data_IF_760412148972
#
_entry.id   IF_760412148972
#
_cell.length_a   1.000
_cell.length_b   1.000
_cell.length_c   1.000
_cell.angle_alpha   90.00
_cell.angle_beta   90.00
_cell.angle_gamma   90.00
#
_symmetry.space_group_name_H-M   'P 1'
#
loop_
_entity.id
_entity.type
_entity.pdbx_description
1 polymer ?
2 non-polymer ?
3 water ?
#
# COMPACT_ATOMS: atom_id res chain seq x y z
N UNK A 1 8.74 -6.36 2.84
CA UNK A 1 8.00 -7.65 2.85
C UNK A 1 8.92 -8.71 3.42
N UNK A 2 8.45 -9.39 4.48
CA UNK A 2 9.20 -10.50 5.09
C UNK A 2 8.72 -11.85 4.53
N UNK A 3 9.64 -12.71 4.16
CA UNK A 3 9.30 -14.05 3.73
C UNK A 3 8.76 -14.05 2.33
N UNK A 4 9.04 -12.99 1.56
CA UNK A 4 8.60 -13.03 0.14
C UNK A 4 9.75 -13.30 -0.85
N UNK A 5 9.48 -13.05 -2.12
CA UNK A 5 10.47 -13.34 -3.17
C UNK A 5 10.57 -12.11 -4.05
N UNK A 6 11.60 -12.12 -4.90
CA UNK A 6 11.68 -11.07 -5.92
C UNK A 6 10.46 -11.13 -6.86
N UNK A 7 9.83 -9.98 -7.13
CA UNK A 7 8.80 -9.89 -8.17
C UNK A 7 9.49 -10.02 -9.55
N UNK A 8 8.75 -10.47 -10.55
CA UNK A 8 9.30 -10.33 -11.92
C UNK A 8 9.15 -8.87 -12.33
N UNK A 9 9.96 -8.44 -13.26
CA UNK A 9 9.88 -7.09 -13.75
C UNK A 9 8.51 -6.83 -14.33
N UNK A 10 7.86 -5.70 -13.97
CA UNK A 10 6.47 -5.35 -14.41
C UNK A 10 5.33 -6.26 -13.92
N UNK A 11 5.58 -7.07 -12.89
CA UNK A 11 4.52 -8.02 -12.41
C UNK A 11 3.39 -7.29 -11.68
N UNK A 12 3.72 -6.16 -11.05
CA UNK A 12 2.77 -5.36 -10.34
C UNK A 12 2.83 -3.92 -10.87
N UNK A 13 2.30 -3.68 -12.11
CA UNK A 13 2.49 -2.37 -12.72
C UNK A 13 1.64 -1.27 -12.06
N UNK A 14 0.82 -1.63 -11.09
CA UNK A 14 0.18 -0.61 -10.22
C UNK A 14 0.96 -0.22 -9.00
N UNK A 15 2.03 -0.95 -8.68
CA UNK A 15 2.82 -0.66 -7.46
C UNK A 15 3.70 0.57 -7.71
N UNK A 16 3.61 1.54 -6.80
CA UNK A 16 4.32 2.81 -6.98
C UNK A 16 5.24 3.00 -5.76
N UNK A 17 6.39 3.67 -5.91
CA UNK A 17 7.28 4.05 -4.80
C UNK A 17 7.22 5.60 -4.59
N UNK A 18 6.92 6.05 -3.35
CA UNK A 18 6.99 7.44 -2.96
C UNK A 18 8.28 7.74 -2.19
N UNK A 19 9.08 8.62 -2.79
CA UNK A 19 10.31 9.19 -2.24
C UNK A 19 10.14 10.62 -1.74
N UNK A 20 10.55 10.86 -0.51
CA UNK A 20 10.57 12.22 0.04
C UNK A 20 11.90 12.86 -0.30
N UNK A 21 11.91 14.11 -0.64
CA UNK A 21 13.09 14.78 -1.08
C UNK A 21 14.31 14.62 -0.19
N UNK A 22 15.34 14.02 -0.76
CA UNK A 22 16.60 13.69 -0.10
C UNK A 22 16.58 12.53 0.84
N UNK A 23 15.53 11.70 0.78
CA UNK A 23 15.38 10.61 1.74
C UNK A 23 15.19 9.26 1.18
N UNK A 24 15.03 9.15 -0.14
CA UNK A 24 14.69 7.88 -0.77
C UNK A 24 13.29 7.37 -0.47
N UNK A 25 13.07 6.10 -0.82
CA UNK A 25 11.78 5.46 -0.66
C UNK A 25 11.25 5.58 0.74
N UNK A 26 10.00 6.01 0.84
CA UNK A 26 9.36 6.10 2.18
C UNK A 26 8.17 5.22 2.34
N UNK A 27 7.27 5.33 1.34
CA UNK A 27 6.05 4.59 1.34
C UNK A 27 5.73 4.06 -0.05
N UNK A 28 4.80 3.09 -0.04
CA UNK A 28 4.21 2.55 -1.26
C UNK A 28 2.99 3.36 -1.58
N UNK A 29 2.57 3.24 -2.80
CA UNK A 29 1.21 3.64 -3.27
C UNK A 29 0.72 2.72 -4.41
N UNK A 30 -0.52 2.93 -4.82
CA UNK A 30 -1.07 2.15 -5.95
C UNK A 30 -1.61 3.10 -6.98
N UNK A 31 -1.43 2.74 -8.26
CA UNK A 31 -1.94 3.57 -9.32
C UNK A 31 -3.44 3.20 -9.53
N UNK A 32 -4.37 4.16 -9.46
CA UNK A 32 -5.80 3.81 -9.69
C UNK A 32 -6.44 4.39 -10.97
N UNK A 33 -5.71 5.32 -11.58
CA UNK A 33 -6.17 6.10 -12.76
C UNK A 33 -4.95 6.87 -13.33
N UNK A 34 -5.09 7.53 -14.53
CA UNK A 34 -3.93 8.29 -15.03
C UNK A 34 -3.42 9.32 -14.03
N UNK A 35 -4.28 9.82 -13.14
CA UNK A 35 -3.98 10.99 -12.31
C UNK A 35 -3.98 10.76 -10.80
N UNK A 36 -4.32 9.54 -10.36
CA UNK A 36 -4.58 9.34 -8.92
C UNK A 36 -3.89 8.14 -8.40
N UNK A 37 -3.34 8.27 -7.19
CA UNK A 37 -2.85 7.15 -6.48
C UNK A 37 -3.55 7.03 -5.14
N UNK A 38 -3.62 5.80 -4.65
CA UNK A 38 -3.98 5.45 -3.26
C UNK A 38 -2.73 5.08 -2.45
N UNK A 39 -2.69 5.55 -1.19
CA UNK A 39 -1.61 5.29 -0.21
C UNK A 39 -2.18 5.39 1.21
N UNK A 40 -1.30 5.45 2.24
CA UNK A 40 -1.74 5.45 3.61
C UNK A 40 -1.52 6.86 4.15
N UNK A 41 -2.51 7.39 4.87
CA UNK A 41 -2.45 8.75 5.41
C UNK A 41 -1.23 9.00 6.29
N UNK A 42 -0.83 7.96 7.03
CA UNK A 42 0.23 8.08 8.02
C UNK A 42 1.58 8.33 7.38
N UNK A 43 1.68 8.13 6.08
CA UNK A 43 2.92 8.49 5.38
C UNK A 43 3.05 10.02 5.20
N UNK A 44 1.96 10.76 5.34
CA UNK A 44 1.97 12.17 4.92
C UNK A 44 1.75 13.13 6.09
N UNK A 45 2.36 12.79 7.23
CA UNK A 45 2.25 13.60 8.47
C UNK A 45 3.55 14.35 8.78
N UNK A 46 3.61 15.45 9.15
CA UNK A 46 4.81 16.21 9.47
C UNK A 46 5.50 15.76 10.75
N UNK A 47 6.80 15.92 10.80
CA UNK A 47 7.50 15.68 12.05
C UNK A 47 8.39 16.92 12.21
N UNK A 48 9.02 17.11 13.37
CA UNK A 48 9.83 18.31 13.58
C UNK A 48 10.91 18.64 12.56
N UNK A 49 11.41 17.57 11.86
CA UNK A 49 12.46 17.85 10.90
C UNK A 49 12.08 17.76 9.43
N UNK A 50 10.86 17.33 9.12
CA UNK A 50 10.46 17.20 7.72
C UNK A 50 8.95 17.28 7.53
N UNK A 51 8.52 18.07 6.54
CA UNK A 51 7.09 18.24 6.27
C UNK A 51 6.56 17.19 5.29
N UNK A 52 6.36 15.98 5.79
CA UNK A 52 5.83 14.92 4.94
C UNK A 52 4.43 15.22 4.38
N UNK A 53 3.71 16.16 4.98
CA UNK A 53 2.37 16.49 4.50
C UNK A 53 2.36 17.41 3.27
N UNK A 54 3.53 17.95 2.92
CA UNK A 54 3.64 18.90 1.80
C UNK A 54 3.84 18.11 0.51
N UNK A 55 2.90 18.23 -0.48
CA UNK A 55 2.99 17.49 -1.77
C UNK A 55 4.23 17.76 -2.58
N UNK A 56 4.74 18.96 -2.45
CA UNK A 56 5.89 19.34 -3.25
C UNK A 56 7.13 18.66 -2.73
N UNK A 57 7.06 17.99 -1.56
CA UNK A 57 8.19 17.28 -1.01
C UNK A 57 8.32 15.83 -1.53
N UNK A 58 7.50 15.45 -2.52
CA UNK A 58 7.48 14.05 -2.95
C UNK A 58 7.80 13.82 -4.42
N UNK A 59 8.26 12.63 -4.71
CA UNK A 59 8.40 12.13 -6.06
C UNK A 59 7.80 10.76 -6.04
N UNK A 60 6.91 10.47 -7.00
CA UNK A 60 6.40 9.13 -7.24
C UNK A 60 7.12 8.50 -8.43
N UNK A 61 7.48 7.25 -8.24
CA UNK A 61 8.09 6.43 -9.29
C UNK A 61 7.12 5.31 -9.73
N UNK A 62 6.69 5.38 -10.99
CA UNK A 62 5.82 4.34 -11.51
C UNK A 62 6.64 3.45 -12.41
N UNK A 63 6.19 2.18 -12.48
CA UNK A 63 6.87 1.11 -13.29
C UNK A 63 8.28 0.86 -12.80
N UNK A 64 8.51 1.17 -11.52
CA UNK A 64 9.80 0.91 -10.88
C UNK A 64 10.02 -0.57 -10.52
N UNK A 65 11.25 -1.09 -10.68
CA UNK A 65 11.56 -2.43 -10.23
C UNK A 65 12.60 -2.41 -9.16
N UNK A 66 13.71 -1.72 -9.45
CA UNK A 66 14.89 -1.72 -8.60
C UNK A 66 15.11 -0.29 -8.12
N UNK A 67 15.05 -0.09 -6.80
CA UNK A 67 15.37 1.26 -6.18
C UNK A 67 16.74 1.85 -6.61
N UNK A 68 17.69 1.02 -7.02
CA UNK A 68 18.95 1.49 -7.55
C UNK A 68 18.92 1.85 -9.05
N UNK A 69 17.78 1.61 -9.71
CA UNK A 69 17.68 1.83 -11.15
C UNK A 69 16.41 2.62 -11.47
N UNK A 70 16.33 3.82 -10.91
CA UNK A 70 15.16 4.67 -11.02
C UNK A 70 15.06 5.34 -12.37
N UNK A 71 16.08 5.17 -13.19
CA UNK A 71 16.21 5.77 -14.53
C UNK A 71 16.20 4.80 -15.72
N UNK A 72 15.62 3.56 -15.30
CA UNK A 72 15.58 2.40 -16.17
C UNK A 72 14.47 2.67 -17.22
N UNK A 73 14.58 2.07 -18.43
CA UNK A 73 13.50 2.29 -19.42
C UNK A 73 12.14 1.84 -18.87
N UNK A 74 11.12 2.66 -19.13
CA UNK A 74 9.76 2.37 -18.67
C UNK A 74 9.43 2.89 -17.26
N UNK A 75 10.43 3.30 -16.50
CA UNK A 75 10.17 3.95 -15.18
C UNK A 75 9.66 5.38 -15.42
N UNK A 76 8.61 5.82 -14.73
CA UNK A 76 8.09 7.17 -14.98
C UNK A 76 8.22 7.94 -13.65
N UNK A 77 8.71 9.18 -13.69
CA UNK A 77 8.85 9.96 -12.45
C UNK A 77 7.78 11.07 -12.48
N UNK A 78 7.11 11.28 -11.34
CA UNK A 78 6.03 12.22 -11.32
C UNK A 78 6.14 12.98 -10.03
N UNK A 79 5.84 14.27 -10.10
CA UNK A 79 5.55 15.04 -8.90
C UNK A 79 4.11 14.94 -8.45
N UNK A 80 3.84 15.40 -7.24
CA UNK A 80 2.44 15.43 -6.73
C UNK A 80 1.93 16.86 -6.70
N UNK A 81 0.66 17.04 -7.06
CA UNK A 81 -0.02 18.29 -6.96
C UNK A 81 -0.80 18.42 -5.65
N UNK A 82 -1.29 17.30 -5.09
CA UNK A 82 -2.15 17.35 -3.91
C UNK A 82 -2.07 16.03 -3.12
N UNK A 83 -2.20 16.08 -1.78
CA UNK A 83 -2.36 14.89 -0.90
C UNK A 83 -3.70 15.12 -0.21
N UNK A 84 -4.68 14.22 -0.39
CA UNK A 84 -5.88 14.27 0.45
C UNK A 84 -5.84 13.16 1.50
N UNK A 85 -5.55 13.50 2.76
CA UNK A 85 -5.62 12.50 3.83
C UNK A 85 -7.09 12.32 4.21
N UNK A 86 -7.50 11.13 4.56
CA UNK A 86 -8.86 10.94 4.99
C UNK A 86 -9.16 11.82 6.17
N UNK A 87 -10.28 12.58 6.10
CA UNK A 87 -10.66 13.48 7.24
C UNK A 87 -10.79 12.80 8.58
N UNK A 88 -11.07 11.50 8.60
CA UNK A 88 -11.20 10.82 9.89
C UNK A 88 -9.97 10.03 10.31
N UNK A 89 -8.86 10.21 9.57
CA UNK A 89 -7.61 9.59 9.99
C UNK A 89 -7.23 10.00 11.39
N UNK A 90 -6.83 9.00 12.16
CA UNK A 90 -6.55 9.09 13.58
C UNK A 90 -5.12 8.63 13.75
N UNK A 91 -4.23 9.61 13.97
CA UNK A 91 -2.79 9.39 14.15
C UNK A 91 -2.41 8.40 15.28
N UNK A 92 -3.33 8.18 16.23
CA UNK A 92 -3.05 7.38 17.42
C UNK A 92 -3.47 5.94 17.17
N UNK A 93 -4.66 5.74 16.61
CA UNK A 93 -5.16 4.40 16.34
C UNK A 93 -4.86 3.92 14.89
N UNK A 94 -4.52 4.85 14.01
CA UNK A 94 -4.42 4.60 12.57
C UNK A 94 -5.78 4.22 11.97
N UNK A 95 -6.89 4.56 12.66
CA UNK A 95 -8.18 4.42 11.96
C UNK A 95 -8.17 5.35 10.72
N UNK A 96 -8.87 4.90 9.65
CA UNK A 96 -9.03 5.67 8.37
C UNK A 96 -7.63 6.00 7.78
N UNK A 97 -6.72 5.00 7.81
CA UNK A 97 -5.37 5.24 7.28
C UNK A 97 -5.32 5.12 5.76
N UNK A 98 -5.68 6.18 5.09
CA UNK A 98 -5.84 6.18 3.65
C UNK A 98 -5.68 7.63 3.16
N UNK A 99 -4.94 7.79 2.06
CA UNK A 99 -4.80 9.06 1.36
C UNK A 99 -4.92 8.90 -0.15
N UNK A 100 -5.25 9.98 -0.83
CA UNK A 100 -5.27 9.99 -2.29
C UNK A 100 -4.25 11.00 -2.71
N UNK A 101 -3.44 10.66 -3.69
CA UNK A 101 -2.34 11.54 -4.08
C UNK A 101 -2.55 11.92 -5.52
N UNK A 102 -2.56 13.21 -5.81
CA UNK A 102 -2.87 13.62 -7.22
C UNK A 102 -1.56 13.85 -7.94
N UNK A 103 -1.30 13.02 -8.97
CA UNK A 103 -0.14 13.21 -9.81
C UNK A 103 -0.21 14.58 -10.47
N UNK A 104 0.97 15.15 -10.63
CA UNK A 104 1.11 16.52 -11.16
C UNK A 104 0.86 16.50 -12.67
N UNK A 105 1.27 15.41 -13.31
CA UNK A 105 1.01 15.15 -14.72
C UNK A 105 0.56 13.68 -14.80
N UNK A 106 -0.34 13.32 -15.76
CA UNK A 106 -0.85 11.94 -15.80
C UNK A 106 0.20 10.90 -16.05
N UNK A 107 -0.08 9.72 -15.52
CA UNK A 107 0.83 8.62 -15.82
C UNK A 107 0.59 8.26 -17.28
N UNK A 108 1.59 7.67 -17.94
CA UNK A 108 1.40 7.04 -19.28
C UNK A 108 1.25 5.57 -19.14
N UNK A 109 0.09 5.02 -19.46
CA UNK A 109 -0.09 3.54 -19.34
C UNK A 109 0.82 2.80 -20.30
N UNK A 110 1.38 1.67 -19.88
CA UNK A 110 2.32 0.91 -20.68
C UNK A 110 2.35 -0.49 -20.14
N UNK A 111 3.22 -1.37 -20.66
CA UNK A 111 3.21 -2.75 -20.09
C UNK A 111 3.70 -2.76 -18.59
N UNK A 112 4.37 -1.69 -18.18
CA UNK A 112 4.97 -1.58 -16.81
C UNK A 112 4.15 -0.71 -15.89
N UNK A 113 3.19 0.03 -16.47
CA UNK A 113 2.45 1.06 -15.74
C UNK A 113 0.98 0.95 -16.05
N UNK A 114 0.20 0.59 -15.04
CA UNK A 114 -1.17 0.17 -15.30
C UNK A 114 -1.91 0.22 -13.94
N UNK A 115 -3.15 0.75 -13.93
CA UNK A 115 -3.91 0.85 -12.70
C UNK A 115 -4.42 -0.53 -12.25
N UNK A 116 -4.55 -0.67 -10.93
CA UNK A 116 -5.18 -1.78 -10.30
C UNK A 116 -6.68 -1.51 -10.29
N UNK A 117 -7.51 -2.55 -10.29
CA UNK A 117 -8.95 -2.31 -10.36
C UNK A 117 -9.39 -2.00 -8.92
N UNK A 118 -10.42 -1.16 -8.81
CA UNK A 118 -11.04 -0.87 -7.50
C UNK A 118 -12.34 -1.69 -7.23
N UNK A 119 -12.47 -2.23 -5.97
CA UNK A 119 -13.63 -3.06 -5.73
C UNK A 119 -14.86 -2.16 -5.41
N UNK A 120 -16.04 -2.57 -5.90
CA UNK A 120 -17.31 -1.95 -5.48
C UNK A 120 -17.54 -1.93 -3.97
N UNK A 121 -18.32 -0.94 -3.53
CA UNK A 121 -18.68 -0.78 -2.07
C UNK A 121 -19.17 -2.05 -1.37
N UNK A 122 -19.98 -2.86 -2.06
CA UNK A 122 -20.55 -4.05 -1.44
C UNK A 122 -19.64 -5.31 -1.54
N UNK A 123 -18.48 -5.20 -2.18
CA UNK A 123 -17.66 -6.43 -2.34
C UNK A 123 -17.00 -6.79 -1.01
N UNK A 124 -16.97 -8.10 -0.68
CA UNK A 124 -16.30 -8.60 0.51
C UNK A 124 -15.17 -9.51 0.09
N UNK A 125 -14.02 -9.25 0.62
CA UNK A 125 -12.86 -10.14 0.41
C UNK A 125 -12.94 -11.11 1.56
N UNK A 126 -13.27 -12.38 1.28
CA UNK A 126 -13.65 -13.29 2.32
C UNK A 126 -12.48 -13.83 3.14
N UNK A 127 -12.74 -14.17 4.40
CA UNK A 127 -11.78 -14.93 5.19
C UNK A 127 -11.16 -16.10 4.46
N UNK A 128 -9.84 -16.26 4.59
CA UNK A 128 -9.18 -17.41 3.99
C UNK A 128 -8.66 -17.17 2.58
N UNK A 129 -9.13 -16.11 1.90
CA UNK A 129 -8.75 -15.88 0.48
C UNK A 129 -7.26 -15.50 0.40
N UNK A 130 -6.54 -16.05 -0.56
CA UNK A 130 -5.10 -15.69 -0.82
C UNK A 130 -5.06 -14.33 -1.50
N UNK A 131 -4.13 -13.48 -1.08
CA UNK A 131 -3.93 -12.18 -1.73
C UNK A 131 -2.45 -11.83 -1.61
N UNK A 132 -2.03 -10.86 -2.41
CA UNK A 132 -0.60 -10.57 -2.47
C UNK A 132 -0.26 -9.24 -1.91
N UNK A 133 0.81 -9.21 -1.16
CA UNK A 133 1.36 -7.94 -0.67
C UNK A 133 2.72 -7.69 -1.38
N UNK A 134 3.00 -6.44 -1.71
CA UNK A 134 4.23 -6.13 -2.49
C UNK A 134 4.86 -4.87 -1.90
N UNK A 135 6.18 -4.73 -1.90
CA UNK A 135 6.78 -3.44 -1.52
C UNK A 135 8.29 -3.52 -1.48
N UNK A 136 8.94 -2.36 -1.26
CA UNK A 136 10.37 -2.26 -1.05
C UNK A 136 10.72 -2.10 0.39
N UNK A 137 9.83 -2.54 1.28
CA UNK A 137 10.02 -2.26 2.72
C UNK A 137 10.98 -3.28 3.27
N UNK A 138 11.25 -3.19 4.58
CA UNK A 138 12.07 -4.16 5.30
C UNK A 138 11.75 -5.61 5.03
N UNK A 139 12.81 -6.39 4.80
CA UNK A 139 12.62 -7.82 4.58
C UNK A 139 12.75 -8.61 5.88
N UNK A 140 13.07 -7.92 6.96
CA UNK A 140 12.97 -8.39 8.34
C UNK A 140 12.68 -7.27 9.32
N UNK A 141 12.03 -7.59 10.44
CA UNK A 141 11.76 -6.56 11.43
C UNK A 141 13.12 -6.00 11.94
N UNK A 142 13.25 -4.67 11.99
CA UNK A 142 14.59 -4.08 12.34
C UNK A 142 15.62 -4.22 11.21
N UNK A 143 15.21 -4.77 10.09
CA UNK A 143 16.16 -5.20 9.06
C UNK A 143 16.43 -4.06 8.09
N UNK A 144 16.58 -4.20 6.59
CA UNK A 144 16.94 -3.20 5.58
C UNK A 144 15.96 -3.38 4.44
N UNK A 145 15.67 -2.28 3.77
CA UNK A 145 14.74 -2.25 2.61
C UNK A 145 15.20 -3.15 1.49
N UNK A 146 14.26 -3.71 0.71
CA UNK A 146 14.62 -4.46 -0.48
C UNK A 146 14.95 -3.51 -1.65
N UNK A 147 16.06 -3.83 -2.36
CA UNK A 147 16.32 -3.13 -3.64
C UNK A 147 15.28 -3.50 -4.68
N UNK A 148 15.04 -4.80 -4.82
CA UNK A 148 14.19 -5.37 -5.84
C UNK A 148 12.76 -5.50 -5.20
N UNK A 149 11.73 -5.00 -5.89
CA UNK A 149 10.36 -5.17 -5.42
C UNK A 149 10.11 -6.65 -4.98
N UNK A 150 9.56 -6.79 -3.76
CA UNK A 150 9.21 -8.07 -3.17
C UNK A 150 7.73 -8.31 -3.26
N UNK A 151 7.37 -9.59 -3.45
CA UNK A 151 5.99 -10.04 -3.33
C UNK A 151 5.86 -11.18 -2.27
N UNK A 152 4.73 -11.27 -1.57
CA UNK A 152 4.48 -12.38 -0.67
C UNK A 152 3.00 -12.66 -0.68
N UNK A 153 2.67 -13.94 -0.56
CA UNK A 153 1.27 -14.40 -0.51
C UNK A 153 0.81 -14.53 0.97
N UNK A 154 -0.33 -13.94 1.28
CA UNK A 154 -0.84 -13.93 2.67
C UNK A 154 -2.36 -14.24 2.53
N UNK A 155 -3.06 -14.42 3.65
CA UNK A 155 -4.48 -14.73 3.55
C UNK A 155 -5.32 -13.88 4.45
N UNK A 156 -6.50 -13.53 3.97
CA UNK A 156 -7.43 -12.70 4.78
C UNK A 156 -7.76 -13.51 6.06
N UNK A 157 -7.73 -12.82 7.21
CA UNK A 157 -8.00 -13.41 8.53
C UNK A 157 -9.39 -12.93 8.97
N UNK A 158 -10.17 -13.83 9.61
CA UNK A 158 -11.54 -13.55 10.16
C UNK A 158 -11.47 -12.30 11.09
N UNK A 159 -12.44 -11.40 11.00
CA UNK A 159 -12.33 -10.10 11.71
C UNK A 159 -12.31 -10.21 13.23
N UNK A 160 -13.14 -11.12 13.75
CA UNK A 160 -13.19 -11.45 15.18
C UNK A 160 -11.83 -11.91 15.67
N UNK A 161 -11.24 -12.91 14.98
CA UNK A 161 -9.86 -13.35 15.28
C UNK A 161 -8.90 -12.17 15.34
N UNK A 162 -8.97 -11.32 14.32
CA UNK A 162 -8.17 -10.08 14.25
C UNK A 162 -8.30 -9.16 15.50
N UNK A 163 -9.54 -8.71 15.79
CA UNK A 163 -9.82 -7.94 17.04
C UNK A 163 -9.24 -8.59 18.30
N UNK A 164 -9.38 -9.93 18.39
CA UNK A 164 -8.86 -10.69 19.55
C UNK A 164 -7.35 -10.80 19.61
N UNK A 165 -6.72 -10.91 18.46
CA UNK A 165 -5.26 -10.91 18.48
C UNK A 165 -4.65 -9.59 18.91
N UNK A 166 -5.37 -8.48 18.65
CA UNK A 166 -4.80 -7.11 18.84
C UNK A 166 -5.83 -6.25 19.61
N UNK A 167 -6.08 -6.64 20.88
CA UNK A 167 -7.22 -6.12 21.65
C UNK A 167 -7.25 -4.56 21.67
N UNK A 168 -8.40 -3.96 21.47
CA UNK A 168 -8.53 -2.51 21.58
C UNK A 168 -7.81 -1.76 20.48
N UNK A 169 -7.48 -2.49 19.43
CA UNK A 169 -6.79 -1.80 18.38
C UNK A 169 -7.38 -1.95 16.98
N UNK A 170 -8.39 -2.80 16.77
CA UNK A 170 -8.82 -3.10 15.42
C UNK A 170 -10.20 -2.51 15.22
N UNK A 171 -10.33 -1.57 14.27
CA UNK A 171 -11.64 -0.95 13.98
C UNK A 171 -12.21 -1.62 12.74
N UNK A 172 -13.51 -1.36 12.40
CA UNK A 172 -14.03 -2.00 11.18
C UNK A 172 -13.37 -1.52 9.85
N UNK A 173 -12.62 -0.41 9.87
CA UNK A 173 -11.88 0.03 8.64
C UNK A 173 -10.65 -0.85 8.47
N UNK A 174 -10.31 -1.66 9.50
CA UNK A 174 -9.06 -2.42 9.39
C UNK A 174 -9.31 -3.90 9.06
N UNK A 175 -8.29 -4.55 8.52
CA UNK A 175 -8.46 -5.97 8.14
C UNK A 175 -7.15 -6.69 8.40
N UNK A 176 -7.18 -7.82 9.14
CA UNK A 176 -5.93 -8.62 9.35
C UNK A 176 -5.67 -9.51 8.08
N UNK A 177 -4.45 -9.52 7.55
CA UNK A 177 -4.14 -10.38 6.40
C UNK A 177 -2.68 -10.90 6.65
N UNK A 178 -2.48 -12.22 6.51
CA UNK A 178 -1.16 -12.76 6.74
C UNK A 178 -1.39 -14.10 7.40
N UNK A 179 -0.54 -14.73 8.42
CA UNK A 179 -0.77 -16.06 8.95
C UNK A 179 -0.62 -15.91 10.45
N UNK A 180 -1.43 -16.61 11.25
CA UNK A 180 -1.18 -16.56 12.70
C UNK A 180 0.22 -17.13 13.04
N UNK A 181 0.74 -17.99 12.18
CA UNK A 181 2.10 -18.62 12.43
C UNK A 181 3.15 -17.59 12.11
N UNK A 182 2.90 -16.29 11.41
CA UNK A 182 3.93 -15.38 10.99
C UNK A 182 4.55 -15.85 9.65
N UNK A 183 5.83 -15.49 9.50
CA UNK A 183 6.65 -15.88 8.39
C UNK A 183 6.52 -15.01 7.16
N UNK A 184 5.28 -14.76 6.70
CA UNK A 184 5.08 -13.84 5.55
C UNK A 184 4.22 -12.65 5.99
N UNK A 185 4.72 -11.40 5.76
CA UNK A 185 4.09 -10.20 6.30
C UNK A 185 4.64 -9.04 5.54
N UNK A 186 3.91 -7.92 5.56
CA UNK A 186 4.56 -6.67 5.11
C UNK A 186 5.36 -6.07 6.28
N UNK A 187 6.08 -4.98 6.03
CA UNK A 187 6.89 -4.44 7.10
C UNK A 187 7.16 -2.92 6.88
N UNK A 188 7.81 -2.19 7.83
CA UNK A 188 8.20 -0.78 7.60
C UNK A 188 8.57 -0.51 6.10
N UNK A 189 7.99 0.53 5.51
CA UNK A 189 8.25 0.96 4.13
C UNK A 189 7.35 0.29 3.11
N UNK A 190 6.64 -0.80 3.47
CA UNK A 190 5.66 -1.36 2.53
C UNK A 190 4.41 -0.54 2.72
N UNK A 191 4.31 0.10 3.89
CA UNK A 191 3.18 0.98 4.22
C UNK A 191 2.77 1.86 3.02
N UNK A 192 1.44 2.00 2.80
CA UNK A 192 0.87 2.76 1.72
C UNK A 192 0.68 1.92 0.45
N UNK A 193 1.38 0.78 0.32
CA UNK A 193 1.25 -0.01 -0.93
C UNK A 193 -0.07 -0.82 -0.94
N UNK A 194 -0.42 -1.43 -2.08
CA UNK A 194 -1.67 -2.20 -2.18
C UNK A 194 -1.59 -3.66 -1.78
N UNK A 195 -2.72 -4.22 -1.32
CA UNK A 195 -2.91 -5.68 -1.45
C UNK A 195 -3.51 -5.91 -2.82
N UNK A 196 -2.97 -6.88 -3.55
CA UNK A 196 -3.52 -7.28 -4.83
C UNK A 196 -4.29 -8.59 -4.75
N UNK A 197 -5.59 -8.60 -5.12
CA UNK A 197 -6.34 -9.82 -5.00
C UNK A 197 -6.71 -10.29 -6.39
N UNK A 198 -6.40 -11.55 -6.72
CA UNK A 198 -6.75 -12.12 -8.06
C UNK A 198 -8.25 -12.48 -8.04
N UNK A 199 -9.05 -11.86 -8.89
CA UNK A 199 -10.50 -12.07 -8.83
C UNK A 199 -10.98 -13.06 -9.91
N UNK A 200 -12.36 -13.33 -10.11
CA UNK A 200 -12.90 -14.43 -10.92
C UNK A 200 -12.43 -14.69 -12.33
N UNK A 201 -11.99 -13.67 -13.03
CA UNK A 201 -11.46 -13.88 -14.38
C UNK A 201 -9.96 -13.58 -14.44
N UNK A 202 -9.19 -13.57 -13.26
CA UNK A 202 -7.76 -13.22 -13.12
C UNK A 202 -7.37 -11.71 -13.02
N UNK A 203 -8.34 -10.82 -13.15
CA UNK A 203 -8.03 -9.39 -12.94
C UNK A 203 -7.75 -9.11 -11.49
N UNK A 204 -6.82 -8.18 -11.24
CA UNK A 204 -6.36 -7.86 -9.85
C UNK A 204 -7.07 -6.61 -9.38
N UNK A 205 -7.76 -6.81 -8.25
CA UNK A 205 -8.37 -5.74 -7.49
C UNK A 205 -7.58 -5.45 -6.22
N UNK A 206 -7.67 -4.18 -5.77
CA UNK A 206 -7.06 -3.73 -4.54
C UNK A 206 -7.91 -4.14 -3.35
N UNK A 207 -7.33 -5.00 -2.52
CA UNK A 207 -7.97 -5.45 -1.31
C UNK A 207 -7.61 -4.75 0.01
N UNK A 208 -6.65 -3.85 -0.04
CA UNK A 208 -6.28 -3.13 1.19
C UNK A 208 -5.13 -2.22 0.98
N UNK A 209 -4.84 -1.41 2.00
CA UNK A 209 -3.67 -0.54 2.02
C UNK A 209 -2.81 -1.05 3.16
N UNK A 210 -1.51 -1.24 2.92
CA UNK A 210 -0.60 -1.59 4.02
C UNK A 210 -0.55 -0.51 5.10
N UNK A 211 -0.90 -0.85 6.34
CA UNK A 211 -1.11 0.23 7.33
C UNK A 211 -0.11 0.09 8.51
N UNK A 212 -0.29 -0.95 9.33
CA UNK A 212 0.55 -1.20 10.46
C UNK A 212 0.61 -2.65 10.91
N UNK A 213 1.46 -2.93 11.89
CA UNK A 213 1.49 -4.26 12.54
C UNK A 213 2.44 -4.15 13.72
N UNK A 214 2.38 -5.17 14.56
CA UNK A 214 3.23 -5.21 15.76
C UNK A 214 4.48 -6.07 15.48
N UNK A 215 5.77 -5.43 15.16
CA UNK A 215 6.97 -5.95 14.48
C UNK A 215 6.46 -6.43 13.11
N UNK A 216 6.98 -7.56 12.66
CA UNK A 216 6.66 -8.00 11.31
C UNK A 216 6.89 -9.48 11.29
N UNK A 217 5.92 -10.20 10.75
CA UNK A 217 5.99 -11.66 10.51
C UNK A 217 6.19 -12.44 11.81
N UNK A 218 5.65 -11.78 12.98
CA UNK A 218 5.57 -12.33 14.34
C UNK A 218 4.37 -13.26 14.46
N UNK A 219 4.52 -14.38 15.15
CA UNK A 219 3.43 -15.24 15.55
C UNK A 219 2.35 -14.38 16.16
N UNK A 220 1.15 -14.56 15.71
CA UNK A 220 -0.06 -14.01 16.33
C UNK A 220 -0.16 -12.51 16.18
N UNK A 221 0.68 -11.97 15.30
CA UNK A 221 0.71 -10.52 14.96
C UNK A 221 0.63 -10.26 13.42
N UNK A 222 -0.49 -10.65 12.77
CA UNK A 222 -0.57 -10.45 11.34
C UNK A 222 -0.61 -8.95 11.01
N UNK A 223 -0.41 -8.64 9.74
CA UNK A 223 -0.32 -7.26 9.28
C UNK A 223 -1.74 -6.74 9.27
N UNK A 224 -1.88 -5.44 9.54
CA UNK A 224 -3.22 -4.81 9.58
C UNK A 224 -3.27 -3.82 8.43
N UNK A 225 -4.41 -3.83 7.71
CA UNK A 225 -4.55 -3.17 6.41
C UNK A 225 -5.79 -2.34 6.43
N UNK A 226 -5.71 -1.15 5.84
CA UNK A 226 -6.95 -0.40 5.56
C UNK A 226 -7.75 -1.07 4.45
N UNK A 227 -9.03 -1.35 4.73
CA UNK A 227 -9.95 -1.94 3.73
C UNK A 227 -10.20 -1.03 2.50
N UNK A 228 -10.48 -1.58 1.32
CA UNK A 228 -10.82 -0.69 0.15
C UNK A 228 -12.31 -0.46 -0.14
N UNK A 229 -13.13 -1.53 -0.08
CA UNK A 229 -14.54 -1.35 -0.49
C UNK A 229 -15.20 -0.23 0.28
N UNK A 230 -14.87 -0.10 1.56
CA UNK A 230 -15.49 0.96 2.43
C UNK A 230 -15.24 2.36 1.91
N UNK A 231 -14.15 2.50 1.16
CA UNK A 231 -13.78 3.81 0.58
C UNK A 231 -14.10 4.07 -0.86
N UNK A 232 -14.80 3.14 -1.55
CA UNK A 232 -15.08 3.32 -2.98
C UNK A 232 -15.75 4.65 -3.26
N UNK A 233 -16.78 4.96 -2.48
CA UNK A 233 -17.52 6.24 -2.61
C UNK A 233 -16.70 7.49 -2.29
N UNK A 234 -15.87 7.38 -1.26
CA UNK A 234 -14.98 8.48 -0.90
C UNK A 234 -13.99 8.72 -2.00
N UNK A 235 -13.49 7.65 -2.62
CA UNK A 235 -12.56 7.81 -3.76
C UNK A 235 -13.27 8.49 -4.94
N UNK A 236 -14.49 8.03 -5.24
CA UNK A 236 -15.24 8.63 -6.39
C UNK A 236 -15.50 10.14 -6.19
N UNK A 237 -15.88 10.50 -4.98
CA UNK A 237 -16.28 11.84 -4.63
C UNK A 237 -15.11 12.76 -4.74
N UNK A 238 -13.93 12.26 -4.41
CA UNK A 238 -12.73 13.12 -4.36
C UNK A 238 -11.92 13.14 -5.66
N UNK A 239 -12.06 12.12 -6.48
CA UNK A 239 -11.13 11.94 -7.61
C UNK A 239 -11.85 11.93 -8.94
N UNK A 240 -13.17 11.69 -8.94
CA UNK A 240 -13.87 11.32 -10.18
C UNK A 240 -13.65 9.87 -10.58
N UNK A 241 -12.71 9.14 -9.94
CA UNK A 241 -12.44 7.73 -10.34
C UNK A 241 -13.52 6.79 -9.77
#
# INVERSE_FOLDING_TARGET
VVGGTDADEGEWPWQVSLHALGQGHICGASLISPNWLVSAAHCYIDDRGFRYSDPTQWTAFLGLHDQSQRSAPGVQERRLKRIISHPFFNDFTFDYDIALLELEKPAEYSSMVRPICLPDASHVFPAGKAIWVTGWGHTQYGGTGALILQKGEIRVINQTTCENLLPQQITPRMMCVGFLSGGVDSCQGDSGGPLSSVEADGRIFQAGVVSWGDGCAQRNKPGVYTRLPLFRDWIKENTGV
#
